data_IF_218271353892
#
_entry.id   IF_218271353892
#
_cell.length_a   1.000
_cell.length_b   1.000
_cell.length_c   1.000
_cell.angle_alpha   90.00
_cell.angle_beta   90.00
_cell.angle_gamma   90.00
#
_symmetry.space_group_name_H-M   'P 1'
#
loop_
_entity.id
_entity.type
_entity.pdbx_description
1 polymer ?
#
# COMPACT_ATOMS: atom_id res chain seq x y z
N UNK A 1 32.48 -2.06 -4.07
CA UNK A 1 31.54 -1.61 -4.18
C UNK A 1 30.83 -0.39 -3.72
N UNK A 2 30.21 0.19 -4.57
CA UNK A 2 30.26 0.37 -6.25
C UNK A 2 29.88 2.08 -6.23
N UNK A 3 30.52 3.15 -6.34
CA UNK A 3 30.12 4.49 -6.15
C UNK A 3 30.22 5.22 -7.39
N UNK A 4 28.92 4.58 -8.14
CA UNK A 4 28.74 4.80 -9.70
C UNK A 4 27.23 4.57 -10.16
N UNK A 5 26.34 4.88 -9.23
CA UNK A 5 24.91 5.59 -9.54
C UNK A 5 24.48 6.70 -9.27
N UNK A 6 24.93 7.86 -8.76
CA UNK A 6 24.47 9.18 -8.44
C UNK A 6 24.44 10.07 -9.72
N UNK A 7 24.71 9.72 -10.54
CA UNK A 7 24.42 10.94 -11.70
C UNK A 7 23.39 10.59 -12.57
N UNK A 8 23.33 8.98 -12.58
CA UNK A 8 21.46 9.44 -13.29
C UNK A 8 20.59 9.97 -13.36
N UNK A 9 20.22 10.37 -11.65
CA UNK A 9 19.08 10.63 -10.90
C UNK A 9 18.70 12.29 -11.35
N UNK A 10 19.45 12.93 -12.14
CA UNK A 10 19.36 14.09 -12.31
C UNK A 10 19.02 14.17 -13.95
N UNK A 11 19.12 13.71 -14.31
CA UNK A 11 18.80 13.63 -16.01
C UNK A 11 17.31 13.56 -16.22
N UNK A 12 16.47 12.51 -15.79
CA UNK A 12 14.71 12.46 -15.85
C UNK A 12 14.02 12.79 -15.56
N UNK A 13 14.17 13.89 -14.47
CA UNK A 13 13.39 15.09 -13.71
C UNK A 13 13.34 16.14 -14.86
N UNK A 14 14.26 16.52 -15.76
CA UNK A 14 13.84 18.03 -16.84
C UNK A 14 13.04 17.27 -18.07
N UNK A 15 13.24 16.11 -18.05
CA UNK A 15 12.20 15.74 -19.62
C UNK A 15 10.48 15.15 -19.50
N UNK A 16 9.92 15.88 -18.53
CA UNK A 16 8.50 15.29 -18.35
C UNK A 16 7.99 16.98 -18.33
N UNK A 17 8.50 18.22 -17.98
CA UNK A 17 7.81 19.30 -17.94
C UNK A 17 7.64 20.21 -18.60
N UNK A 18 7.39 19.99 -20.15
CA UNK A 18 7.57 20.38 -21.50
C UNK A 18 7.26 19.87 -22.34
N UNK A 19 5.16 19.38 -22.88
CA UNK A 19 4.64 19.89 -24.07
C UNK A 19 3.05 20.00 -23.51
N UNK A 20 2.43 20.59 -23.85
CA UNK A 20 1.22 20.85 -23.96
C UNK A 20 0.82 22.61 -23.43
N UNK A 21 0.51 23.88 -23.69
CA UNK A 21 -0.43 23.96 -24.89
C UNK A 21 -1.19 24.91 -24.83
N UNK A 22 -0.79 25.95 -25.85
CA UNK A 22 -1.60 26.96 -25.65
C UNK A 22 -3.60 26.93 -26.06
N UNK A 23 -4.15 27.27 -25.58
CA UNK A 23 -5.66 27.76 -26.00
C UNK A 23 -6.79 28.42 -25.27
N UNK A 24 -7.42 29.53 -25.79
CA UNK A 24 -8.23 30.19 -24.79
C UNK A 24 -9.66 30.86 -25.22
N UNK A 25 -10.56 31.09 -24.42
CA UNK A 25 -11.71 32.20 -24.34
C UNK A 25 -11.81 32.56 -23.11
N UNK A 26 -11.90 33.74 -22.54
CA UNK A 26 -12.89 35.01 -23.05
C UNK A 26 -13.62 34.10 -22.45
N UNK A 27 -14.49 35.50 -20.99
CA UNK A 27 -15.86 36.18 -20.47
C UNK A 27 -15.78 37.21 -19.41
N UNK A 28 -15.53 37.92 -19.29
CA UNK A 28 -16.07 38.92 -17.93
C UNK A 28 -17.00 38.75 -16.90
N UNK A 29 -16.63 39.28 -15.67
CA UNK A 29 -16.50 41.40 -15.76
C UNK A 29 -15.86 41.17 -14.94
N UNK A 30 -15.20 42.67 -14.76
CA UNK A 30 -14.20 43.67 -14.13
C UNK A 30 -15.23 44.28 -12.97
N UNK A 31 -14.13 45.26 -12.24
CA UNK A 31 -12.82 45.27 -11.60
C UNK A 31 -12.92 45.84 -9.96
N UNK A 32 -11.47 45.90 -9.60
CA UNK A 32 -10.95 47.23 -8.53
C UNK A 32 -9.41 46.99 -8.90
N UNK A 33 -9.07 48.75 -8.90
CA UNK A 33 -7.45 48.97 -9.77
C UNK A 33 -6.59 48.71 -8.49
N UNK A 34 -5.13 48.34 -8.42
CA UNK A 34 -4.57 49.26 -8.55
C UNK A 34 -3.05 49.19 -8.96
N UNK A 35 -2.37 49.87 -9.17
CA UNK A 35 -0.84 50.05 -10.42
C UNK A 35 0.14 50.13 -9.36
N UNK A 36 1.37 50.14 -9.40
CA UNK A 36 2.19 49.74 -10.46
C UNK A 36 3.74 49.63 -9.76
N UNK A 37 4.59 48.51 -9.70
CA UNK A 37 5.93 49.00 -11.29
C UNK A 37 6.55 47.86 -10.86
N UNK A 38 7.20 47.42 -11.97
CA UNK A 38 8.95 46.74 -11.83
C UNK A 38 10.22 47.94 -12.11
N UNK A 39 10.96 47.82 -12.01
CA UNK A 39 12.60 46.80 -12.70
C UNK A 39 13.42 45.83 -11.74
N UNK A 40 14.09 45.39 -12.28
CA UNK A 40 14.70 44.48 -13.31
C UNK A 40 16.18 44.40 -13.25
N UNK A 41 16.20 42.66 -13.74
CA UNK A 41 17.65 42.19 -14.37
C UNK A 41 18.90 42.06 -12.97
N UNK A 42 20.25 41.48 -13.21
CA UNK A 42 20.29 40.18 -13.80
C UNK A 42 21.51 39.36 -13.56
N UNK A 43 21.81 38.09 -14.30
CA UNK A 43 23.17 37.89 -14.09
C UNK A 43 23.63 36.71 -13.35
N UNK A 44 24.44 35.95 -13.78
CA UNK A 44 25.07 34.55 -13.13
C UNK A 44 26.45 34.31 -13.19
N UNK A 45 27.02 33.48 -12.76
CA UNK A 45 28.22 32.99 -11.67
C UNK A 45 29.71 32.62 -12.59
N UNK A 46 30.87 32.87 -12.12
CA UNK A 46 32.13 32.10 -11.88
C UNK A 46 32.74 31.94 -10.67
N UNK A 47 33.22 30.74 -10.60
CA UNK A 47 34.06 29.08 -11.18
C UNK A 47 34.50 28.63 -10.15
N UNK A 48 34.60 27.07 -10.97
CA UNK A 48 35.18 26.13 -10.43
C UNK A 48 36.13 25.63 -8.63
N UNK A 49 35.73 25.07 -8.16
CA UNK A 49 35.95 22.95 -8.50
C UNK A 49 37.25 22.97 -7.99
N UNK A 50 37.76 22.15 -6.89
CA UNK A 50 39.13 21.82 -6.77
C UNK A 50 38.83 20.60 -5.61
N UNK A 51 39.17 19.52 -6.20
CA UNK A 51 39.09 18.05 -4.76
C UNK A 51 40.52 17.25 -5.06
N UNK A 52 40.82 16.10 -4.51
CA UNK A 52 40.50 16.00 -2.86
C UNK A 52 42.15 15.35 -2.76
N UNK A 53 42.81 15.60 -1.48
CA UNK A 53 43.71 14.16 -1.32
C UNK A 53 43.76 14.08 0.82
N UNK A 54 43.92 12.80 0.55
CA UNK A 54 43.98 11.36 1.80
C UNK A 54 45.27 11.88 2.13
N UNK A 55 46.04 10.93 3.20
CA UNK A 55 44.91 10.39 4.30
C UNK A 55 46.56 10.45 5.33
N UNK A 56 46.24 9.65 6.76
CA UNK A 56 47.00 9.17 7.88
C UNK A 56 48.19 10.01 8.24
N UNK A 57 48.34 9.53 9.60
CA UNK A 57 49.00 8.49 10.62
C UNK A 57 48.75 8.56 11.93
N UNK A 58 48.32 7.98 12.71
CA UNK A 58 48.32 8.13 14.52
C UNK A 58 50.09 7.86 15.10
N UNK A 59 49.97 8.54 16.12
CA UNK A 59 50.85 7.25 17.31
C UNK A 59 50.64 8.27 18.84
N UNK A 60 50.57 7.24 19.73
CA UNK A 60 50.43 7.53 21.11
C UNK A 60 52.05 6.67 21.77
N UNK A 61 52.74 7.63 22.76
CA UNK A 61 52.77 6.11 23.46
C UNK A 61 52.65 6.79 25.01
N UNK A 62 52.20 6.15 26.16
CA UNK A 62 51.85 6.09 27.73
C UNK A 62 53.62 6.19 28.42
N UNK A 63 53.30 6.61 29.88
CA UNK A 63 54.11 7.24 30.62
C UNK A 63 55.74 6.95 31.37
N UNK A 64 55.49 7.28 32.36
CA UNK A 64 56.26 7.45 33.80
C UNK A 64 57.91 7.18 33.76
N UNK A 65 58.79 8.50 33.87
CA UNK A 65 59.39 8.84 35.39
C UNK A 65 59.35 9.61 36.27
N UNK A 66 59.71 9.70 37.55
CA UNK A 66 59.22 10.75 38.61
C UNK A 66 60.71 11.30 39.36
N UNK A 67 61.03 13.07 39.75
CA UNK A 67 61.97 13.24 40.57
C UNK A 67 62.21 14.54 39.57
N UNK A 68 62.46 15.94 40.26
CA UNK A 68 62.44 16.31 41.33
C UNK A 68 61.83 17.42 41.94
N UNK A 69 61.51 17.58 43.24
CA UNK A 69 60.97 19.19 44.01
C UNK A 69 61.18 20.12 44.02
N UNK A 70 61.42 21.05 43.62
CA UNK A 70 62.14 22.49 43.49
C UNK A 70 60.83 23.32 43.54
N UNK A 71 61.16 24.12 45.30
CA UNK A 71 60.05 24.80 45.78
C UNK A 71 60.17 26.38 45.08
N UNK A 72 58.92 26.32 43.88
CA UNK A 72 58.33 28.07 43.86
C UNK A 72 57.18 28.29 44.02
N UNK A 73 57.43 29.53 45.30
CA UNK A 73 56.48 29.79 45.68
C UNK A 73 55.11 30.41 44.47
N UNK A 74 53.83 29.99 44.68
CA UNK A 74 52.65 30.21 43.97
C UNK A 74 52.44 31.26 44.06
N UNK A 75 52.77 31.66 42.33
CA UNK A 75 51.73 32.80 41.93
C UNK A 75 50.37 33.05 41.91
N UNK A 76 49.80 34.00 42.06
CA UNK A 76 48.49 34.23 42.32
C UNK A 76 47.95 34.99 40.90
N UNK A 77 48.31 34.82 39.67
CA UNK A 77 47.58 34.84 38.08
C UNK A 77 46.75 33.74 37.41
N UNK A 78 45.37 33.70 38.54
CA UNK A 78 44.48 32.92 37.77
C UNK A 78 42.61 33.55 38.28
N UNK A 79 42.45 34.91 38.68
CA UNK A 79 41.80 35.57 39.03
C UNK A 79 41.09 36.49 38.40
N UNK A 80 41.59 37.34 37.41
CA UNK A 80 41.46 38.15 36.55
C UNK A 80 40.39 37.78 35.34
N UNK A 81 41.38 36.88 34.69
CA UNK A 81 40.52 36.20 33.82
C UNK A 81 39.02 35.24 33.61
N UNK A 82 38.74 35.08 34.83
CA UNK A 82 37.47 34.22 35.14
C UNK A 82 36.67 35.70 35.65
N UNK A 83 37.00 36.26 36.21
CA UNK A 83 36.27 38.09 36.17
C UNK A 83 35.65 38.47 34.87
N UNK A 84 36.72 38.35 34.60
CA UNK A 84 36.25 39.16 32.59
C UNK A 84 35.32 38.41 31.75
N UNK A 85 35.24 37.34 32.03
CA UNK A 85 35.17 35.69 31.03
C UNK A 85 33.65 35.51 31.64
N UNK A 86 33.32 36.29 33.27
CA UNK A 86 31.86 36.11 33.92
C UNK A 86 31.22 37.44 33.60
N UNK A 87 31.70 38.27 33.43
CA UNK A 87 31.14 39.54 32.58
C UNK A 87 30.88 40.01 31.07
N UNK A 88 31.80 38.80 30.37
CA UNK A 88 31.13 38.70 29.39
C UNK A 88 30.02 37.95 28.87
N UNK A 89 30.25 36.83 29.80
CA UNK A 89 28.86 35.71 29.77
C UNK A 89 27.39 35.98 30.31
N UNK A 90 27.35 37.03 31.49
CA UNK A 90 26.47 37.63 32.04
C UNK A 90 25.94 38.44 30.92
N UNK A 91 26.53 39.37 30.27
CA UNK A 91 26.01 39.67 28.69
C UNK A 91 25.66 39.64 27.70
N UNK A 92 26.34 38.17 27.86
CA UNK A 92 25.93 37.40 26.62
C UNK A 92 24.34 36.93 26.96
N UNK A 93 23.84 36.52 28.20
CA UNK A 93 22.83 35.97 28.48
C UNK A 93 21.74 37.03 28.78
N UNK A 94 22.46 38.40 28.78
CA UNK A 94 21.41 39.67 28.82
C UNK A 94 21.05 39.62 27.41
N UNK A 95 21.96 39.71 26.35
CA UNK A 95 21.13 39.65 24.67
C UNK A 95 20.61 38.44 24.29
N UNK A 96 21.22 37.29 24.99
CA UNK A 96 20.32 36.20 24.63
C UNK A 96 18.82 36.07 25.25
N UNK A 97 18.39 36.55 26.35
CA UNK A 97 17.29 36.68 27.12
C UNK A 97 16.60 37.73 26.47
N UNK A 98 16.87 38.96 25.57
CA UNK A 98 16.20 39.94 25.43
C UNK A 98 15.33 39.59 23.36
N UNK A 99 16.56 38.39 22.91
CA UNK A 99 16.19 38.27 21.71
C UNK A 99 15.51 36.75 21.91
N UNK A 100 15.36 35.90 22.63
CA UNK A 100 15.67 34.13 22.95
C UNK A 100 13.94 34.35 22.51
N UNK A 101 13.31 33.87 21.21
CA UNK A 101 12.27 33.51 20.99
C UNK A 101 11.91 31.98 21.29
N UNK A 102 10.19 32.14 21.68
CA UNK A 102 9.51 30.51 22.46
C UNK A 102 9.49 29.90 20.83
N UNK A 103 10.05 28.49 20.97
CA UNK A 103 10.05 27.38 19.70
C UNK A 103 8.73 26.46 19.72
N UNK A 104 8.16 26.73 21.29
CA UNK A 104 6.94 25.84 20.83
C UNK A 104 6.03 26.01 20.00
N UNK A 105 5.62 27.38 19.24
CA UNK A 105 5.05 28.18 18.44
C UNK A 105 5.72 27.13 17.39
N UNK A 106 6.40 26.82 16.86
CA UNK A 106 6.78 25.83 15.57
C UNK A 106 6.65 24.20 16.15
N UNK A 107 6.29 23.86 17.28
CA UNK A 107 6.23 22.38 17.52
C UNK A 107 4.49 21.99 16.98
N UNK A 108 4.76 20.63 16.03
CA UNK A 108 3.65 20.49 15.41
C UNK A 108 3.53 18.83 15.96
N UNK A 109 2.68 18.40 16.32
CA UNK A 109 1.87 16.88 16.10
C UNK A 109 1.19 16.42 15.17
N UNK A 110 1.81 15.31 14.83
CA UNK A 110 1.13 14.59 13.97
C UNK A 110 0.21 13.84 14.08
N UNK A 111 -0.64 13.77 12.79
CA UNK A 111 -1.81 13.01 13.77
C UNK A 111 -1.55 11.34 13.67
N UNK A 112 -2.22 10.52 14.51
CA UNK A 112 -1.54 9.08 14.54
C UNK A 112 -2.62 8.41 13.18
N UNK A 113 -2.41 7.51 12.77
CA UNK A 113 -3.24 6.79 11.71
C UNK A 113 -4.56 5.96 12.63
N UNK A 114 -5.67 7.52 12.28
CA UNK A 114 -6.97 7.36 13.35
C UNK A 114 -7.44 6.65 11.57
N UNK A 115 -8.75 5.83 12.80
CA UNK A 115 -9.21 4.46 11.74
C UNK A 115 -10.42 4.93 10.96
N UNK A 116 -10.25 6.03 10.03
CA UNK A 116 -11.19 7.06 9.52
C UNK A 116 -11.62 6.07 8.19
N UNK A 117 -11.24 4.87 7.92
CA UNK A 117 -12.31 4.27 6.76
C UNK A 117 -12.69 3.39 7.23
N UNK A 118 -14.44 3.16 7.54
CA UNK A 118 -14.99 2.04 7.86
C UNK A 118 -14.72 0.48 7.37
N UNK A 119 -13.99 -0.57 8.34
CA UNK A 119 -13.85 -1.18 7.81
C UNK A 119 -14.87 -2.34 7.44
N UNK A 120 -15.18 -3.08 6.30
CA UNK A 120 -15.94 -4.49 6.11
C UNK A 120 -15.76 -5.39 7.13
N UNK A 121 -16.74 -5.93 7.89
CA UNK A 121 -17.11 -6.64 9.40
C UNK A 121 -16.16 -8.02 8.92
N UNK A 122 -16.06 -8.76 7.68
CA UNK A 122 -15.84 -9.79 6.69
C UNK A 122 -14.31 -10.32 6.52
N UNK A 123 -13.80 -8.83 6.64
CA UNK A 123 -12.13 -9.00 6.30
C UNK A 123 -11.38 -9.39 7.80
N UNK A 124 -10.80 -10.46 7.28
CA UNK A 124 -9.11 -10.62 8.01
C UNK A 124 -7.91 -10.02 7.76
N UNK A 125 -7.11 -9.68 8.45
CA UNK A 125 -5.89 -8.80 8.12
C UNK A 125 -4.73 -9.68 7.29
N UNK A 126 -4.25 -9.54 5.99
CA UNK A 126 -3.76 -9.66 5.15
C UNK A 126 -3.76 -10.79 3.94
N UNK A 127 -3.71 -10.79 2.66
CA UNK A 127 -3.76 -11.99 1.53
C UNK A 127 -4.21 -11.39 0.01
N UNK A 128 -2.95 -10.95 -0.22
CA UNK A 128 -2.68 -10.07 -1.71
C UNK A 128 -2.91 -10.61 -2.76
N UNK A 129 -3.78 -11.47 -3.38
CA UNK A 129 -4.18 -11.76 -4.82
C UNK A 129 -5.46 -12.73 -4.99
N UNK A 130 -6.19 -12.73 -5.56
CA UNK A 130 -6.87 -13.12 -5.95
C UNK A 130 -6.93 -14.45 -7.14
N UNK A 131 -7.08 -15.75 -7.14
CA UNK A 131 -7.13 -16.56 -7.83
C UNK A 131 -8.81 -17.68 -7.90
N UNK A 132 -9.50 -17.38 -8.80
CA UNK A 132 -11.01 -17.91 -8.99
C UNK A 132 -10.96 -19.05 -10.04
N UNK A 133 -10.98 -20.18 -9.69
CA UNK A 133 -11.64 -21.28 -10.66
C UNK A 133 -13.17 -21.36 -10.64
N UNK A 134 -13.45 -21.55 -12.03
CA UNK A 134 -15.21 -22.00 -12.16
C UNK A 134 -15.23 -23.14 -12.55
N UNK A 135 -16.09 -24.39 -11.89
CA UNK A 135 -16.52 -25.66 -12.51
C UNK A 135 -17.56 -25.37 -12.95
N UNK A 136 -17.85 -25.85 -14.19
CA UNK A 136 -19.31 -25.92 -14.72
C UNK A 136 -19.40 -27.70 -14.71
N UNK A 137 -21.04 -27.69 -14.43
CA UNK A 137 -21.37 -28.68 -15.00
C UNK A 137 -21.81 -28.76 -16.34
N UNK A 138 -21.56 -30.00 -17.21
CA UNK A 138 -21.93 -30.18 -18.00
C UNK A 138 -22.83 -31.57 -18.21
N UNK A 139 -22.75 -31.90 -17.64
CA UNK A 139 -23.71 -33.25 -17.33
C UNK A 139 -24.93 -33.19 -18.16
N UNK A 140 -25.75 -34.12 -18.18
CA UNK A 140 -26.95 -34.83 -18.94
C UNK A 140 -27.85 -33.93 -18.37
N UNK A 141 -28.47 -34.05 -17.22
CA UNK A 141 -28.97 -32.71 -15.88
C UNK A 141 -29.47 -31.74 -16.57
N UNK A 142 -28.75 -30.93 -17.24
CA UNK A 142 -28.13 -29.55 -17.50
C UNK A 142 -29.04 -29.05 -18.92
N UNK A 143 -29.67 -30.50 -19.36
CA UNK A 143 -30.39 -29.91 -20.35
C UNK A 143 -31.76 -29.62 -20.28
N UNK A 144 -32.18 -30.47 -18.70
CA UNK A 144 -33.76 -29.98 -17.89
C UNK A 144 -34.44 -28.08 -18.19
N UNK A 145 -35.28 -27.86 -18.46
CA UNK A 145 -35.82 -26.42 -18.61
C UNK A 145 -35.63 -26.03 -17.24
N UNK A 146 -35.39 -24.77 -16.89
CA UNK A 146 -35.92 -23.64 -15.79
C UNK A 146 -37.04 -23.08 -16.06
N UNK A 147 -38.07 -22.72 -14.49
CA UNK A 147 -39.42 -22.43 -14.75
C UNK A 147 -39.53 -21.56 -16.01
N UNK A 148 -38.13 -20.34 -16.41
CA UNK A 148 -38.30 -19.55 -17.44
C UNK A 148 -38.48 -19.87 -18.96
N UNK A 149 -38.38 -21.54 -18.96
CA UNK A 149 -38.43 -22.18 -20.33
C UNK A 149 -36.87 -22.53 -20.97
N UNK A 150 -36.10 -21.97 -19.94
CA UNK A 150 -34.58 -22.14 -20.89
C UNK A 150 -33.95 -23.25 -20.65
N UNK A 151 -33.02 -23.86 -20.74
CA UNK A 151 -32.32 -25.27 -20.53
C UNK A 151 -31.36 -24.29 -19.11
N UNK A 152 -31.41 -25.44 -18.04
CA UNK A 152 -30.33 -24.62 -17.20
C UNK A 152 -28.92 -24.70 -17.60
N UNK A 153 -28.27 -25.28 -18.49
CA UNK A 153 -26.86 -25.51 -19.42
C UNK A 153 -27.09 -23.66 -20.24
N UNK A 154 -28.05 -23.04 -20.40
CA UNK A 154 -28.54 -21.40 -21.37
C UNK A 154 -28.54 -20.25 -20.17
N UNK A 155 -29.42 -21.19 -19.34
CA UNK A 155 -29.21 -20.43 -17.79
C UNK A 155 -27.72 -19.99 -17.00
N UNK A 156 -27.21 -20.87 -17.37
CA UNK A 156 -25.72 -21.28 -16.59
C UNK A 156 -24.63 -20.16 -16.86
N UNK A 157 -24.82 -20.68 -18.53
CA UNK A 157 -24.18 -19.38 -19.75
C UNK A 157 -24.61 -17.97 -19.57
N UNK A 158 -25.26 -18.04 -19.99
CA UNK A 158 -25.63 -16.01 -19.80
C UNK A 158 -25.95 -16.12 -18.18
N UNK A 159 -25.80 -16.57 -16.88
CA UNK A 159 -25.39 -15.90 -15.81
C UNK A 159 -23.80 -15.52 -16.02
N UNK A 160 -23.34 -16.84 -16.62
CA UNK A 160 -21.76 -16.77 -16.19
C UNK A 160 -21.36 -15.34 -16.79
N UNK A 161 -22.24 -15.59 -18.01
CA UNK A 161 -21.76 -14.06 -19.40
C UNK A 161 -22.11 -12.52 -18.81
N UNK A 162 -23.01 -12.18 -17.72
CA UNK A 162 -23.36 -11.42 -17.02
C UNK A 162 -22.30 -11.13 -15.77
N UNK A 163 -21.82 -12.18 -14.71
CA UNK A 163 -20.80 -12.28 -13.90
C UNK A 163 -19.25 -11.97 -14.64
N UNK A 164 -19.41 -12.42 -15.45
CA UNK A 164 -17.49 -12.25 -16.19
C UNK A 164 -17.56 -10.67 -16.38
N UNK A 165 -18.76 -10.31 -17.09
CA UNK A 165 -18.73 -8.61 -17.80
C UNK A 165 -18.40 -7.68 -16.07
N UNK A 166 -18.58 -7.95 -15.10
CA UNK A 166 -18.39 -6.97 -13.84
C UNK A 166 -17.44 -7.82 -13.20
N UNK A 167 -16.46 -8.72 -13.76
CA UNK A 167 -15.47 -8.70 -12.38
C UNK A 167 -14.41 -7.84 -13.32
N UNK A 168 -13.41 -7.31 -12.48
CA UNK A 168 -12.19 -6.90 -12.99
C UNK A 168 -10.94 -7.87 -13.97
N UNK A 169 -10.39 -6.97 -14.49
CA UNK A 169 -9.13 -7.15 -15.75
C UNK A 169 -8.29 -8.44 -14.56
N UNK A 170 -7.72 -7.93 -13.39
CA UNK A 170 -6.69 -8.46 -12.60
C UNK A 170 -7.18 -9.67 -11.54
N UNK A 171 -8.04 -9.93 -12.19
CA UNK A 171 -8.42 -11.56 -11.24
C UNK A 171 -7.98 -12.39 -12.28
N UNK A 172 -7.18 -13.43 -11.47
CA UNK A 172 -6.25 -14.84 -12.01
C UNK A 172 -7.15 -15.66 -12.36
N UNK A 173 -8.26 -16.02 -13.26
CA UNK A 173 -9.84 -17.11 -13.71
C UNK A 173 -9.06 -17.96 -14.59
N UNK A 174 -9.40 -19.28 -13.95
CA UNK A 174 -9.41 -20.61 -14.40
C UNK A 174 -11.55 -21.00 -14.97
N UNK A 175 -11.49 -21.77 -15.86
CA UNK A 175 -12.71 -22.74 -16.05
C UNK A 175 -12.35 -23.83 -16.31
N UNK A 176 -13.45 -24.88 -15.28
CA UNK A 176 -12.99 -26.03 -15.76
C UNK A 176 -14.44 -26.89 -15.75
N UNK A 177 -14.60 -27.72 -16.52
CA UNK A 177 -15.41 -28.88 -16.81
C UNK A 177 -15.90 -30.32 -17.02
N UNK A 178 -16.77 -30.38 -15.98
CA UNK A 178 -16.85 -32.37 -16.21
C UNK A 178 -18.36 -32.55 -17.14
N UNK A 179 -18.56 -33.85 -17.35
CA UNK A 179 -19.92 -34.50 -18.02
C UNK A 179 -19.74 -34.32 -19.55
N UNK A 180 -18.95 -33.13 -20.40
CA UNK A 180 -19.06 -33.14 -21.89
C UNK A 180 -18.51 -33.98 -22.61
N UNK A 181 -17.89 -35.48 -21.94
CA UNK A 181 -17.57 -36.08 -22.67
C UNK A 181 -18.55 -37.68 -22.68
N UNK A 182 -18.86 -38.10 -23.46
CA UNK A 182 -19.68 -39.21 -24.04
C UNK A 182 -21.34 -38.94 -23.94
N UNK A 183 -22.11 -39.85 -23.70
CA UNK A 183 -22.92 -39.54 -23.64
C UNK A 183 -24.24 -40.20 -22.64
N UNK A 184 -25.41 -39.74 -21.83
CA UNK A 184 -26.29 -39.81 -21.27
C UNK A 184 -26.40 -41.51 -20.67
N UNK A 185 -25.92 -42.44 -21.71
CA UNK A 185 -25.78 -43.99 -21.82
C UNK A 185 -25.22 -44.49 -20.83
N UNK A 186 -25.40 -45.79 -20.36
CA UNK A 186 -24.56 -46.32 -19.01
C UNK A 186 -23.17 -46.38 -19.68
N UNK A 187 -23.64 -47.18 -20.75
CA UNK A 187 -21.91 -47.75 -21.38
C UNK A 187 -21.28 -46.38 -21.53
N UNK A 188 -21.48 -45.32 -22.34
CA UNK A 188 -20.81 -44.28 -21.83
C UNK A 188 -20.28 -43.58 -20.77
N UNK A 189 -20.75 -44.52 -19.52
CA UNK A 189 -20.48 -43.75 -17.83
C UNK A 189 -19.13 -43.47 -17.58
N UNK A 190 -18.50 -44.89 -17.31
CA UNK A 190 -16.90 -45.03 -17.00
C UNK A 190 -15.85 -43.66 -17.91
N UNK A 191 -16.45 -43.55 -19.02
CA UNK A 191 -15.64 -42.85 -20.16
C UNK A 191 -15.86 -41.10 -19.61
N UNK A 192 -17.23 -40.73 -19.34
CA UNK A 192 -17.20 -39.43 -18.39
C UNK A 192 -17.12 -39.59 -17.40
N UNK A 193 -17.29 -40.57 -16.18
CA UNK A 193 -16.77 -40.52 -15.35
C UNK A 193 -15.40 -40.47 -14.96
N UNK A 194 -14.55 -40.57 -15.78
CA UNK A 194 -13.07 -39.96 -15.82
C UNK A 194 -12.60 -39.13 -16.70
N UNK A 195 -13.55 -38.12 -16.80
CA UNK A 195 -13.47 -37.11 -17.55
C UNK A 195 -14.01 -35.75 -17.08
N UNK A 196 -12.60 -34.80 -16.26
CA UNK A 196 -13.09 -33.42 -16.25
C UNK A 196 -11.83 -32.47 -16.83
N UNK A 197 -12.08 -31.64 -17.20
CA UNK A 197 -10.85 -30.62 -18.47
C UNK A 197 -10.54 -29.31 -17.61
N UNK A 198 -9.16 -28.75 -17.82
CA UNK A 198 -9.38 -27.40 -17.71
C UNK A 198 -9.20 -26.42 -18.61
N UNK A 199 -10.44 -26.29 -19.52
CA UNK A 199 -10.94 -25.55 -20.42
C UNK A 199 -10.36 -24.33 -20.90
N UNK A 200 -9.79 -23.57 -20.11
CA UNK A 200 -9.31 -22.32 -19.84
C UNK A 200 -8.31 -21.93 -18.42
N UNK A 201 -6.86 -22.36 -18.54
CA UNK A 201 -6.21 -22.03 -17.74
C UNK A 201 -6.23 -20.95 -16.87
N UNK A 202 -5.60 -20.96 -15.54
CA UNK A 202 -5.32 -20.22 -15.10
C UNK A 202 -4.27 -18.49 -15.51
N UNK A 203 -5.36 -17.64 -15.62
CA UNK A 203 -4.68 -16.64 -16.71
C UNK A 203 -5.40 -14.78 -16.05
N UNK A 204 -5.12 -14.11 -16.64
CA UNK A 204 -5.92 -12.55 -16.35
C UNK A 204 -6.88 -13.20 -16.78
N UNK A 205 -8.15 -12.49 -16.95
CA UNK A 205 -9.14 -12.32 -17.61
C UNK A 205 -9.69 -12.13 -18.95
N UNK A 206 -9.63 -12.37 -19.77
CA UNK A 206 -9.84 -12.27 -21.53
C UNK A 206 -11.10 -12.91 -21.12
N UNK A 207 -12.07 -11.54 -21.27
CA UNK A 207 -13.70 -11.96 -21.30
C UNK A 207 -14.03 -12.86 -22.35
N UNK A 208 -13.71 -12.41 -24.06
CA UNK A 208 -14.06 -13.16 -25.35
C UNK A 208 -13.53 -14.27 -25.16
N UNK A 209 -12.22 -14.63 -24.70
CA UNK A 209 -11.74 -16.18 -24.75
C UNK A 209 -12.19 -17.13 -23.63
N UNK A 210 -12.85 -16.43 -22.47
CA UNK A 210 -13.74 -16.90 -21.43
C UNK A 210 -14.83 -17.42 -21.67
N UNK A 211 -15.55 -16.30 -22.36
CA UNK A 211 -17.13 -16.48 -23.29
C UNK A 211 -16.85 -17.70 -24.40
N UNK A 212 -16.25 -17.33 -24.81
CA UNK A 212 -15.77 -18.57 -25.97
C UNK A 212 -15.55 -19.70 -25.74
N UNK A 213 -15.00 -19.77 -24.41
CA UNK A 213 -14.75 -21.73 -23.85
C UNK A 213 -16.19 -21.63 -23.27
N UNK A 214 -17.16 -21.05 -22.33
CA UNK A 214 -17.88 -21.59 -21.97
C UNK A 214 -18.94 -22.06 -22.90
N UNK A 215 -18.99 -21.46 -24.41
CA UNK A 215 -20.46 -21.36 -25.58
C UNK A 215 -20.06 -22.72 -25.46
N UNK A 216 -18.63 -23.61 -25.50
CA UNK A 216 -18.42 -24.88 -26.41
C UNK A 216 -19.48 -26.68 -25.65
N UNK A 217 -19.52 -26.27 -24.62
CA UNK A 217 -20.06 -27.55 -24.14
C UNK A 217 -21.44 -28.24 -24.39
N UNK A 218 -21.82 -29.04 -24.67
CA UNK A 218 -23.55 -29.66 -24.58
C UNK A 218 -23.37 -30.30 -23.19
N UNK A 219 -25.09 -30.16 -22.94
CA UNK A 219 -25.60 -31.24 -21.46
C UNK A 219 -25.44 -32.42 -22.02
N UNK A 220 -24.46 -33.41 -21.57
CA UNK A 220 -24.17 -34.64 -21.84
C UNK A 220 -23.50 -35.42 -20.78
N UNK A 221 -23.21 -36.48 -21.26
CA UNK A 221 -22.93 -37.62 -19.78
C UNK A 221 -23.25 -37.24 -18.52
N UNK A 222 -22.13 -37.61 -17.57
CA UNK A 222 -22.67 -38.01 -16.13
C UNK A 222 -21.62 -37.13 -15.08
N UNK A 223 -21.97 -36.94 -13.75
CA UNK A 223 -21.43 -36.08 -12.73
C UNK A 223 -20.36 -36.11 -12.21
N UNK A 224 -19.08 -36.86 -12.13
CA UNK A 224 -17.91 -36.85 -11.37
C UNK A 224 -17.22 -35.76 -11.03
N UNK A 225 -17.98 -35.42 -9.63
CA UNK A 225 -18.28 -34.44 -8.57
C UNK A 225 -16.73 -34.33 -7.84
N UNK A 226 -16.50 -34.98 -7.35
CA UNK A 226 -15.62 -35.40 -6.63
C UNK A 226 -13.96 -35.60 -7.12
N UNK A 227 -14.15 -35.90 -8.37
CA UNK A 227 -12.49 -36.28 -9.27
C UNK A 227 -12.49 -34.21 -9.83
N UNK A 228 -13.89 -34.00 -9.85
CA UNK A 228 -13.79 -32.27 -10.35
C UNK A 228 -13.27 -31.21 -9.40
N UNK A 229 -13.40 -31.91 -8.03
CA UNK A 229 -13.00 -30.90 -6.59
C UNK A 229 -11.34 -31.21 -6.98
N UNK A 230 -11.05 -32.41 -6.57
CA UNK A 230 -9.71 -32.85 -6.55
C UNK A 230 -8.45 -32.06 -7.80
N UNK A 231 -9.38 -32.30 -9.06
CA UNK A 231 -8.95 -31.72 -9.81
C UNK A 231 -8.37 -30.44 -10.06
N UNK A 232 -9.14 -29.21 -9.38
CA UNK A 232 -9.45 -27.91 -8.91
C UNK A 232 -7.95 -27.56 -7.86
N UNK A 233 -8.12 -28.86 -7.39
CA UNK A 233 -7.39 -28.59 -5.84
C UNK A 233 -5.82 -28.83 -5.93
N UNK A 234 -5.62 -29.85 -7.24
CA UNK A 234 -4.09 -29.83 -8.12
C UNK A 234 -4.08 -28.94 -9.24
N UNK A 235 -4.65 -27.58 -9.68
CA UNK A 235 -4.55 -26.70 -10.41
C UNK A 235 -4.18 -25.35 -9.37
N UNK A 236 -4.84 -25.31 -8.32
CA UNK A 236 -4.16 -24.25 -7.21
C UNK A 236 -2.98 -24.39 -6.63
N UNK A 237 -2.68 -25.97 -6.21
CA UNK A 237 -1.70 -26.11 -5.67
C UNK A 237 -0.56 -25.72 -7.02
N UNK A 238 -0.87 -26.34 -8.54
CA UNK A 238 0.53 -25.89 -9.45
C UNK A 238 0.52 -24.59 -9.28
N UNK A 239 -0.84 -23.81 -9.33
CA UNK A 239 -0.45 -22.52 -9.03
C UNK A 239 0.62 -21.80 -8.64
N UNK A 240 0.50 -22.09 -7.23
CA UNK A 240 1.21 -21.68 -5.85
C UNK A 240 2.22 -22.09 -6.50
N UNK A 241 3.08 -23.53 -6.82
CA UNK A 241 3.99 -24.14 -7.08
C UNK A 241 4.78 -23.12 -7.71
N UNK A 242 4.23 -23.03 -8.81
CA UNK A 242 4.13 -21.31 -10.18
C UNK A 242 5.06 -20.11 -9.55
N UNK A 243 4.58 -19.84 -7.99
CA UNK A 243 4.54 -18.33 -7.60
C UNK A 243 5.01 -18.49 -6.16
N UNK A 244 6.66 -18.85 -5.81
CA UNK A 244 6.75 -18.70 -5.13
C UNK A 244 7.01 -17.77 -3.45
N UNK A 245 6.20 -16.61 -4.30
CA UNK A 245 6.29 -15.50 -3.04
C UNK A 245 5.07 -15.12 -2.65
N UNK A 246 3.66 -15.19 -3.58
CA UNK A 246 2.60 -14.38 -3.54
C UNK A 246 1.49 -14.89 -2.74
N UNK A 247 1.48 -13.83 -0.96
CA UNK A 247 0.09 -14.14 -0.43
C UNK A 247 -1.08 -14.18 -1.53
N UNK A 248 -2.13 -15.21 -1.63
CA UNK A 248 -2.98 -14.98 -2.31
C UNK A 248 -4.35 -16.08 -1.83
N UNK A 249 -5.36 -15.51 -1.80
CA UNK A 249 -7.17 -15.86 -1.88
C UNK A 249 -7.64 -16.68 -3.11
N UNK A 250 -7.73 -18.37 -2.68
CA UNK A 250 -8.09 -19.38 -3.55
C UNK A 250 -9.47 -18.63 -3.30
N UNK A 251 -10.36 -19.11 -4.51
CA UNK A 251 -11.52 -19.37 -4.52
C UNK A 251 -12.43 -20.29 -5.39
N UNK A 252 -13.38 -21.14 -5.20
CA UNK A 252 -13.61 -22.05 -5.85
C UNK A 252 -15.23 -21.87 -6.23
N UNK A 253 -15.85 -21.84 -7.45
CA UNK A 253 -17.17 -21.33 -7.43
C UNK A 253 -17.47 -22.70 -8.16
N UNK A 254 -18.55 -23.66 -8.06
CA UNK A 254 -18.84 -25.17 -8.84
C UNK A 254 -20.48 -24.38 -9.01
N UNK A 255 -20.98 -24.38 -10.34
CA UNK A 255 -22.44 -24.16 -10.71
C UNK A 255 -22.68 -25.65 -11.29
N UNK A 256 -23.62 -26.12 -10.82
CA UNK A 256 -23.68 -27.71 -11.16
C UNK A 256 -25.97 -27.98 -10.80
N UNK A 257 -26.24 -28.66 -11.11
CA UNK A 257 -27.76 -29.05 -11.15
C UNK A 257 -28.37 -30.39 -11.09
N UNK A 258 -26.70 -31.35 -10.24
CA UNK A 258 -26.78 -33.10 -9.85
C UNK A 258 -26.06 -33.01 -8.86
N UNK A 259 -25.96 -34.72 -8.11
CA UNK A 259 -25.20 -34.83 -7.10
C UNK A 259 -24.33 -35.80 -8.00
N UNK A 260 -23.44 -36.45 -6.76
CA UNK A 260 -22.38 -37.38 -7.24
C UNK A 260 -23.14 -38.27 -7.72
N UNK A 261 -22.61 -38.82 -9.58
CA UNK A 261 -23.13 -40.11 -10.24
C UNK A 261 -21.89 -41.07 -10.59
N UNK A 262 -20.99 -40.70 -10.48
CA UNK A 262 -19.53 -41.73 -10.58
C UNK A 262 -19.15 -42.49 -9.66
N UNK A 263 -19.55 -41.96 -8.38
CA UNK A 263 -19.01 -43.15 -7.37
C UNK A 263 -17.98 -42.53 -6.25
N UNK A 264 -17.44 -41.10 -6.91
CA UNK A 264 -16.53 -40.21 -5.76
C UNK A 264 -17.26 -40.21 -4.63
N UNK A 265 -16.34 -39.39 -4.05
CA UNK A 265 -16.45 -38.86 -2.74
C UNK A 265 -16.07 -37.24 -2.61
N UNK A 266 -17.45 -36.52 -2.66
CA UNK A 266 -17.15 -34.93 -2.63
C UNK A 266 -17.35 -34.50 -1.90
N UNK A 267 -17.43 -34.66 -0.68
CA UNK A 267 -17.67 -34.56 1.24
C UNK A 267 -15.63 -34.36 1.26
N UNK A 268 -15.25 -35.38 1.02
CA UNK A 268 -13.55 -35.80 1.01
C UNK A 268 -13.19 -34.92 0.51
N UNK A 269 -13.26 -34.80 -1.03
CA UNK A 269 -12.68 -33.95 -1.80
C UNK A 269 -12.88 -32.24 -1.47
N UNK A 270 -13.62 -31.78 -0.91
CA UNK A 270 -14.20 -30.24 -0.67
C UNK A 270 -13.32 -30.20 1.00
N UNK A 271 -13.41 -31.12 1.74
CA UNK A 271 -12.39 -30.87 3.53
C UNK A 271 -10.84 -30.87 2.43
N UNK A 272 -10.33 -31.82 1.64
CA UNK A 272 -9.20 -31.47 0.85
C UNK A 272 -9.11 -29.85 0.42
N UNK A 273 -9.89 -29.50 -0.69
CA UNK A 273 -9.83 -28.26 -0.65
C UNK A 273 -10.19 -26.89 0.10
N UNK A 274 -10.95 -27.32 1.41
CA UNK A 274 -10.50 -26.67 2.34
C UNK A 274 -9.14 -26.46 3.25
N UNK A 275 -8.78 -27.50 3.29
CA UNK A 275 -7.21 -27.89 4.12
C UNK A 275 -6.26 -27.24 3.67
N UNK A 276 -6.37 -26.81 2.16
CA UNK A 276 -5.31 -26.47 1.39
C UNK A 276 -5.60 -24.96 1.27
N UNK A 277 -6.70 -24.38 2.04
CA UNK A 277 -7.16 -22.70 1.94
C UNK A 277 -8.21 -22.53 0.89
N UNK A 278 -8.22 -22.97 0.41
CA UNK A 278 -9.40 -22.46 -0.65
C UNK A 278 -10.92 -22.37 -0.10
N UNK A 279 -11.29 -21.12 -0.60
CA UNK A 279 -13.22 -20.89 -0.06
C UNK A 279 -13.72 -21.59 -1.54
N UNK A 280 -15.30 -22.10 -1.14
CA UNK A 280 -15.40 -22.90 -2.23
C UNK A 280 -16.96 -22.24 -1.99
N UNK A 281 -17.55 -21.92 -2.86
CA UNK A 281 -18.83 -21.51 -3.31
C UNK A 281 -19.80 -22.80 -3.98
N UNK A 282 -20.72 -23.12 -3.87
CA UNK A 282 -21.14 -23.52 -4.72
C UNK A 282 -23.05 -23.39 -5.08
N UNK A 283 -23.33 -23.32 -6.32
CA UNK A 283 -24.40 -22.84 -7.40
C UNK A 283 -25.12 -23.63 -7.86
N UNK A 284 -26.48 -24.47 -6.87
CA UNK A 284 -27.12 -25.35 -7.52
C UNK A 284 -28.23 -24.67 -8.02
N UNK A 285 -28.10 -25.17 -9.58
CA UNK A 285 -29.14 -24.57 -10.43
C UNK A 285 -30.55 -25.60 -10.59
N UNK A 286 -31.47 -25.20 -9.84
CA UNK A 286 -33.10 -26.19 -10.12
C UNK A 286 -33.07 -27.16 -9.68
N UNK A 287 -32.26 -27.51 -8.47
CA UNK A 287 -32.16 -28.76 -7.91
C UNK A 287 -33.45 -29.57 -7.38
N UNK A 288 -33.47 -31.05 -6.65
CA UNK A 288 -34.05 -31.19 -6.25
C UNK A 288 -33.70 -31.30 -4.89
N UNK A 289 -34.70 -32.09 -3.74
CA UNK A 289 -34.63 -31.79 -2.38
C UNK A 289 -33.46 -32.75 -1.72
N UNK A 290 -33.19 -34.08 -2.75
CA UNK A 290 -31.96 -34.76 -2.54
C UNK A 290 -30.83 -34.27 -2.65
N UNK A 291 -30.88 -33.74 -4.34
CA UNK A 291 -29.20 -32.98 -4.27
C UNK A 291 -29.05 -31.75 -3.70
N UNK A 292 -29.93 -30.67 -2.88
CA UNK A 292 -29.88 -29.60 -2.55
C UNK A 292 -28.93 -30.43 -0.79
N UNK A 293 -29.39 -31.60 -0.47
CA UNK A 293 -29.13 -31.93 0.71
C UNK A 293 -27.69 -32.36 0.80
N UNK A 294 -27.47 -32.89 -0.31
CA UNK A 294 -26.02 -33.31 -0.60
C UNK A 294 -24.48 -32.35 -1.29
N UNK A 295 -25.05 -31.40 -1.75
CA UNK A 295 -24.55 -30.07 -1.96
C UNK A 295 -24.10 -29.67 -0.76
N UNK A 296 -25.47 -29.25 0.13
CA UNK A 296 -24.62 -28.67 0.94
C UNK A 296 -23.86 -29.26 2.21
N UNK A 297 -23.93 -30.50 2.22
CA UNK A 297 -23.34 -31.17 2.72
C UNK A 297 -22.02 -30.94 2.53
N UNK A 298 -21.58 -31.09 1.02
CA UNK A 298 -20.15 -30.93 0.45
C UNK A 298 -19.40 -29.38 0.89
N UNK A 299 -20.76 -28.71 0.62
CA UNK A 299 -20.00 -27.27 0.98
C UNK A 299 -19.96 -26.68 2.53
N UNK A 300 -20.62 -27.20 3.27
CA UNK A 300 -20.29 -27.07 4.66
C UNK A 300 -18.75 -28.24 4.75
N UNK A 301 -18.94 -28.78 4.49
CA UNK A 301 -17.23 -29.81 4.44
C UNK A 301 -16.43 -29.34 3.87
N UNK A 302 -16.58 -27.88 3.47
CA UNK A 302 -15.73 -26.90 2.57
C UNK A 302 -15.10 -25.73 3.70
N UNK A 303 -15.56 -25.67 4.37
CA UNK A 303 -16.19 -24.43 5.65
C UNK A 303 -16.66 -22.95 4.29
N UNK A 304 -17.48 -24.04 3.29
CA UNK A 304 -17.79 -22.77 2.44
C UNK A 304 -19.27 -22.80 2.29
N UNK A 305 -19.66 -22.08 1.00
CA UNK A 305 -21.11 -21.65 0.88
C UNK A 305 -22.09 -22.20 -0.25
N UNK A 306 -23.24 -22.51 0.47
CA UNK A 306 -24.34 -23.25 -1.40
C UNK A 306 -25.55 -22.63 -1.02
N UNK A 307 -25.27 -22.19 -2.31
CA UNK A 307 -27.02 -20.95 -2.58
C UNK A 307 -27.68 -22.03 -4.20
N UNK A 308 -29.07 -22.08 -3.79
CA UNK A 308 -29.98 -22.76 -4.99
C UNK A 308 -30.65 -21.39 -5.41
N UNK A 309 -30.69 -21.61 -6.97
CA UNK A 309 -31.36 -20.85 -7.25
C UNK A 309 -31.99 -21.32 -8.48
N UNK A 310 -33.26 -20.90 -8.74
CA UNK A 310 -33.79 -21.77 -9.81
C UNK A 310 -34.28 -21.16 -10.97
N UNK A 311 -33.48 -19.38 -11.17
CA UNK A 311 -33.75 -18.85 -12.69
C UNK A 311 -31.83 -18.35 -12.97
N UNK A 312 -32.38 -18.27 -14.04
CA UNK A 312 -30.86 -17.32 -14.90
C UNK A 312 -30.80 -15.99 -14.13
N UNK A 313 -31.86 -14.95 -13.64
CA UNK A 313 -31.52 -13.97 -12.66
C UNK A 313 -31.27 -13.69 -11.36
N UNK A 314 -31.51 -15.15 -11.23
CA UNK A 314 -31.03 -15.74 -9.44
C UNK A 314 -29.66 -16.23 -9.24
N UNK A 315 -29.21 -16.95 -10.34
CA UNK A 315 -28.32 -17.03 -10.43
C UNK A 315 -26.76 -16.21 -10.87
N UNK A 316 -27.74 -15.17 -11.85
CA UNK A 316 -26.76 -13.96 -12.21
C UNK A 316 -26.54 -13.02 -10.53
N UNK A 317 -27.65 -12.89 -9.89
CA UNK A 317 -27.60 -12.17 -8.61
C UNK A 317 -26.83 -12.92 -8.38
N UNK A 318 -26.83 -14.08 -7.53
CA UNK A 318 -25.67 -14.83 -6.76
C UNK A 318 -24.61 -14.71 -7.07
N UNK A 319 -24.20 -14.95 -8.45
CA UNK A 319 -22.74 -14.89 -8.74
C UNK A 319 -22.30 -13.06 -8.59
N UNK A 320 -23.47 -11.77 -9.20
CA UNK A 320 -22.57 -10.72 -9.00
C UNK A 320 -23.14 -10.39 -7.10
N UNK A 321 -23.60 -10.98 -6.66
CA UNK A 321 -23.73 -11.01 -4.63
C UNK A 321 -22.38 -11.48 -4.73
N UNK A 322 -21.72 -12.39 -4.84
CA UNK A 322 -20.57 -13.24 -4.53
C UNK A 322 -19.00 -12.04 -5.08
N UNK A 323 -19.92 -11.75 -5.93
CA UNK A 323 -18.60 -10.39 -6.63
C UNK A 323 -19.13 -9.27 -5.88
N UNK A 324 -20.15 -8.84 -5.39
CA UNK A 324 -20.46 -6.98 -4.26
C UNK A 324 -20.03 -7.58 -2.94
N UNK A 325 -18.97 -8.38 -2.57
CA UNK A 325 -18.14 -7.52 -1.36
C UNK A 325 -17.21 -6.50 -1.92
N UNK A 326 -17.93 -5.82 -3.07
CA UNK A 326 -17.45 -4.43 -3.30
C UNK A 326 -17.03 -3.73 -2.35
N UNK A 327 -17.35 -4.07 -0.87
CA UNK A 327 -16.90 -3.04 0.30
C UNK A 327 -15.40 -2.97 0.58
N UNK A 328 -14.86 -4.48 -0.46
CA UNK A 328 -13.48 -4.20 -0.11
C UNK A 328 -13.07 -3.05 -1.44
N UNK A 329 -13.62 -2.69 -2.79
CA UNK A 329 -13.02 -1.53 -3.36
C UNK A 329 -13.59 0.03 -2.44
N UNK A 330 -14.75 -0.15 -1.71
CA UNK A 330 -15.10 1.02 -0.99
C UNK A 330 -14.02 1.34 -0.12
N UNK A 331 -13.53 0.17 0.77
CA UNK A 331 -12.45 0.30 1.40
C UNK A 331 -10.77 0.63 1.03
N UNK A 332 -11.03 0.30 -0.32
CA UNK A 332 -10.03 0.22 -0.54
C UNK A 332 -9.38 2.18 -1.21
N UNK A 333 -11.07 2.39 -1.99
CA UNK A 333 -10.92 3.48 -2.16
C UNK A 333 -10.75 5.10 -1.26
N UNK A 334 -11.16 4.61 0.14
CA UNK A 334 -11.07 5.21 1.07
C UNK A 334 -9.75 5.53 1.42
N UNK A 335 -9.39 4.03 1.43
CA UNK A 335 -7.56 4.29 2.58
C UNK A 335 -6.87 5.23 1.29
N UNK A 336 -7.10 4.86 -0.16
CA UNK A 336 -6.74 5.47 -1.22
C UNK A 336 -6.18 7.35 -0.80
N UNK A 337 -8.09 7.93 -1.05
CA UNK A 337 -8.25 8.84 -0.85
C UNK A 337 -7.62 9.27 0.41
N UNK A 338 -7.61 8.88 1.84
CA UNK A 338 -7.00 9.03 2.75
C UNK A 338 -5.44 9.16 2.82
N UNK A 339 -4.88 8.44 1.96
CA UNK A 339 -3.25 8.66 1.85
C UNK A 339 -3.34 9.91 0.88
N UNK A 340 -3.99 10.25 0.38
CA UNK A 340 -3.46 11.95 -0.42
C UNK A 340 -3.62 12.65 0.35
N UNK A 341 -4.73 12.45 1.39
CA UNK A 341 -5.37 13.77 2.51
C UNK A 341 -3.81 13.54 3.44
N UNK A 342 -3.54 12.63 4.09
CA UNK A 342 -2.51 12.44 5.10
C UNK A 342 -1.09 12.91 4.27
N UNK A 343 -0.90 12.43 3.24
CA UNK A 343 0.30 12.83 2.31
C UNK A 343 0.48 14.96 2.34
N UNK A 344 -0.61 15.52 2.36
CA UNK A 344 -0.63 16.75 1.88
C UNK A 344 -0.87 17.59 3.67
N UNK A 345 -2.20 16.82 4.23
CA UNK A 345 -2.21 17.71 5.91
C UNK A 345 -0.85 17.20 6.37
N UNK A 346 -0.08 16.01 6.59
CA UNK A 346 0.74 16.13 7.81
C UNK A 346 2.13 16.60 7.15
N UNK A 347 2.71 16.33 5.46
CA UNK A 347 3.76 17.03 4.82
C UNK A 347 3.57 18.67 4.78
N UNK A 348 2.30 19.75 4.68
CA UNK A 348 2.42 21.05 5.21
C UNK A 348 2.48 21.25 6.32
N UNK A 349 2.19 20.51 7.61
CA UNK A 349 2.53 20.97 8.87
C UNK A 349 3.92 21.06 9.21
N UNK A 350 4.17 19.49 8.34
CA UNK A 350 6.25 19.49 8.61
C UNK A 350 7.16 20.47 8.31
N UNK A 351 6.69 20.91 6.51
CA UNK A 351 6.93 22.12 6.45
C UNK A 351 6.95 23.63 6.67
N UNK A 352 5.80 23.91 7.11
CA UNK A 352 5.21 25.05 7.86
C UNK A 352 6.39 24.61 9.37
N UNK A 353 6.49 24.06 9.69
CA UNK A 353 7.14 23.83 11.19
C UNK A 353 8.69 23.85 10.98
N UNK A 354 9.52 23.31 9.72
CA UNK A 354 10.51 23.18 9.22
C UNK A 354 11.05 24.70 8.67
N UNK A 355 9.86 25.80 8.23
CA UNK A 355 9.86 27.17 7.67
C UNK A 355 10.02 27.72 9.56
N UNK A 356 9.04 27.54 9.71
CA UNK A 356 8.91 28.30 11.62
C UNK A 356 10.49 28.22 12.20
N UNK A 357 10.90 27.03 12.33
CA UNK A 357 12.35 26.73 13.00
C UNK A 357 13.34 27.75 12.45
N UNK A 358 13.38 27.45 10.93
CA UNK A 358 14.84 27.91 10.03
C UNK A 358 14.40 29.64 10.64
N UNK A 359 13.17 30.20 10.34
CA UNK A 359 13.30 31.57 10.65
C UNK A 359 13.40 31.83 11.85
N UNK A 360 13.10 31.45 13.23
CA UNK A 360 13.46 31.86 14.32
C UNK A 360 14.94 31.74 14.22
N UNK A 361 15.17 30.86 13.99
CA UNK A 361 16.73 30.40 14.02
C UNK A 361 17.36 31.74 13.42
N UNK A 362 17.12 31.82 12.30
CA UNK A 362 17.65 33.31 11.04
C UNK A 362 17.18 34.63 12.40
N UNK A 363 16.08 34.51 12.78
CA UNK A 363 16.21 36.22 13.41
C UNK A 363 16.62 36.35 14.79
N UNK A 364 16.26 35.47 15.61
CA UNK A 364 17.42 34.81 16.95
C UNK A 364 18.85 35.20 16.57
N UNK A 365 19.31 34.16 16.10
CA UNK A 365 21.11 34.59 15.28
C UNK A 365 21.12 35.93 14.71
N UNK A 366 20.48 36.43 13.81
CA UNK A 366 21.13 38.10 13.04
C UNK A 366 20.98 38.77 14.37
N UNK A 367 19.66 39.29 15.35
CA UNK A 367 19.80 39.95 16.21
C UNK A 367 20.78 40.37 17.17
N UNK A 368 20.90 38.87 17.59
CA UNK A 368 22.23 38.78 18.29
C UNK A 368 23.41 38.88 17.98
N UNK A 369 23.62 38.90 16.88
CA UNK A 369 24.78 39.06 16.23
C UNK A 369 25.26 40.56 16.00
N UNK A 370 24.03 41.32 15.46
CA UNK A 370 23.98 42.68 15.66
C UNK A 370 24.36 43.43 16.60
N UNK A 371 23.32 43.18 17.78
CA UNK A 371 23.96 43.63 19.44
C UNK A 371 25.18 43.03 19.58
N UNK A 372 26.10 41.72 19.46
CA UNK A 372 27.32 41.48 20.09
C UNK A 372 28.08 42.71 19.09
N UNK A 373 28.11 42.82 17.69
CA UNK A 373 28.79 43.48 16.85
C UNK A 373 29.10 45.01 17.11
N UNK A 374 27.66 45.52 18.07
CA UNK A 374 27.66 46.86 18.18
C UNK A 374 28.28 47.05 19.53
N UNK A 375 28.75 45.63 20.32
CA UNK A 375 29.95 46.14 21.28
C UNK A 375 31.21 46.29 21.06
N UNK A 376 32.01 46.57 20.31
CA UNK A 376 33.00 47.15 19.68
C UNK A 376 33.16 48.36 20.09
N UNK A 377 31.86 48.99 20.03
CA UNK A 377 31.91 50.61 20.09
C UNK A 377 32.07 51.19 21.70
N UNK A 378 31.64 49.89 22.75
CA UNK A 378 31.52 50.23 23.83
C UNK A 378 33.13 49.66 24.81
N UNK A 379 33.54 50.58 25.45
CA UNK A 379 34.90 50.28 26.28
C UNK A 379 35.02 49.25 26.78
N UNK A 380 33.44 49.03 27.85
CA UNK A 380 33.51 48.02 28.79
C UNK A 380 33.66 46.42 28.17
N UNK A 381 32.85 46.54 27.03
CA UNK A 381 32.63 45.23 25.96
C UNK A 381 32.86 44.45 25.18
N UNK A 382 33.97 45.57 24.52
CA UNK A 382 34.42 45.50 23.47
C UNK A 382 35.47 44.42 23.42
N UNK A 383 36.37 43.87 25.05
CA UNK A 383 36.93 42.50 24.90
C UNK A 383 36.42 41.66 24.73
N UNK A 384 34.73 41.61 25.15
CA UNK A 384 33.89 40.10 24.93
C UNK A 384 33.43 39.93 23.93
N UNK A 385 33.58 40.69 22.98
CA UNK A 385 33.26 40.32 21.17
C UNK A 385 33.64 39.15 20.54
N UNK A 386 34.65 38.93 21.00
CA UNK A 386 35.34 37.54 20.46
C UNK A 386 34.73 36.11 20.97
N UNK A 387 34.74 36.14 22.38
CA UNK A 387 34.27 35.16 23.50
C UNK A 387 32.93 35.09 22.96
N UNK A 388 31.86 36.18 22.91
CA UNK A 388 30.30 36.22 22.69
C UNK A 388 30.34 35.52 21.27
N UNK A 389 31.03 35.69 20.77
CA UNK A 389 30.85 35.21 18.91
C UNK A 389 31.34 33.53 19.15
N UNK A 390 31.79 33.20 19.86
CA UNK A 390 32.10 31.64 20.22
C UNK A 390 30.51 31.05 21.08
N UNK A 391 30.58 31.98 22.08
CA UNK A 391 29.30 31.44 22.79
C UNK A 391 27.74 31.29 21.60
N UNK A 392 28.04 32.38 20.71
CA UNK A 392 27.06 32.17 19.79
C UNK A 392 26.81 31.24 18.73
N UNK A 393 27.75 30.92 18.32
CA UNK A 393 28.43 29.32 17.90
C UNK A 393 28.59 27.97 18.28
N UNK A 394 28.40 28.07 20.09
CA UNK A 394 27.85 27.42 20.86
C UNK A 394 26.51 27.32 21.00
N UNK A 395 25.68 28.36 20.70
CA UNK A 395 24.53 28.59 20.31
C UNK A 395 23.37 27.62 19.19
N UNK A 396 24.61 27.36 18.47
CA UNK A 396 24.14 27.01 16.93
C UNK A 396 23.29 25.40 17.66
N UNK A 397 24.03 24.65 18.41
CA UNK A 397 23.25 23.15 19.00
C UNK A 397 22.15 23.57 19.34
N UNK A 398 21.66 24.68 19.73
CA UNK A 398 20.13 24.86 20.08
C UNK A 398 19.06 24.97 18.63
N UNK A 399 19.61 25.07 17.78
CA UNK A 399 19.02 25.71 16.40
C UNK A 399 19.12 24.52 15.29
N UNK A 400 20.20 23.83 15.93
CA UNK A 400 20.24 22.19 15.22
C UNK A 400 19.54 21.36 16.10
N UNK A 401 18.97 21.49 17.12
CA UNK A 401 18.52 20.44 17.86
C UNK A 401 16.71 21.03 17.31
N UNK A 402 16.66 22.63 17.13
CA UNK A 402 15.67 22.33 16.53
C UNK A 402 15.51 21.77 15.13
N UNK A 403 16.40 21.48 13.99
CA UNK A 403 16.01 20.78 12.69
C UNK A 403 16.25 19.06 13.07
N UNK A 404 16.79 18.82 14.25
CA UNK A 404 16.66 17.30 14.72
C UNK A 404 15.20 16.98 15.11
N UNK A 405 14.29 17.70 15.40
CA UNK A 405 12.81 17.78 15.92
C UNK A 405 12.07 17.64 14.18
N UNK A 406 12.44 18.46 13.41
CA UNK A 406 12.19 18.50 11.93
C UNK A 406 11.95 17.10 11.04
N UNK A 407 13.44 16.58 11.55
CA UNK A 407 14.26 14.92 11.02
C UNK A 407 13.29 13.81 11.81
N UNK A 408 12.89 14.42 12.59
CA UNK A 408 12.33 13.27 13.87
C UNK A 408 10.39 12.80 13.57
N UNK A 409 10.13 14.08 12.93
CA UNK A 409 8.86 14.21 12.30
C UNK A 409 9.01 13.90 10.71
N UNK A 410 9.60 14.11 10.02
CA UNK A 410 9.98 13.46 9.08
C UNK A 410 10.73 11.94 8.74
N UNK A 411 10.72 11.47 10.03
CA UNK A 411 10.95 10.09 10.08
C UNK A 411 9.40 9.51 10.29
N UNK A 412 9.06 9.92 10.81
CA UNK A 412 7.75 8.98 11.53
C UNK A 412 6.45 9.61 10.73
N UNK A 413 6.57 10.57 9.77
CA UNK A 413 5.78 10.92 8.41
C UNK A 413 5.86 9.77 7.86
N UNK A 414 7.55 9.66 7.45
CA UNK A 414 7.61 8.26 6.28
C UNK A 414 7.37 6.85 6.81
N UNK A 415 7.32 6.47 8.51
CA UNK A 415 7.08 5.47 8.84
C UNK A 415 5.44 4.72 8.86
N UNK A 416 4.75 6.10 8.81
CA UNK A 416 3.32 5.96 8.84
C UNK A 416 2.85 5.93 7.47
N UNK A 417 3.22 6.48 6.59
CA UNK A 417 3.23 6.56 5.06
C UNK A 417 3.73 5.25 4.64
N UNK A 418 5.02 4.40 4.47
CA UNK A 418 5.19 3.22 4.67
C UNK A 418 4.42 1.87 5.26
N UNK A 419 3.84 2.50 5.92
CA UNK A 419 2.81 1.56 6.83
C UNK A 419 1.49 1.04 6.32
N UNK A 420 0.76 2.81 5.53
CA UNK A 420 -0.44 2.54 5.24
C UNK A 420 0.26 2.40 3.27
N UNK A 421 0.77 2.57 2.82
CA UNK A 421 1.48 2.33 1.89
C UNK A 421 1.47 0.47 1.75
N UNK A 422 2.28 0.06 2.46
CA UNK A 422 2.01 -1.20 2.64
C UNK A 422 0.85 -1.89 2.76
N UNK A 423 -0.44 -1.04 3.86
CA UNK A 423 -1.47 -1.55 4.23
C UNK A 423 -2.50 -1.59 2.87
N UNK A 424 -2.47 -0.77 1.41
CA UNK A 424 -2.83 -0.17 0.86
C UNK A 424 -2.40 -0.98 -0.49
N UNK A 425 -0.90 -1.83 -0.39
CA UNK A 425 -0.81 -2.87 -1.25
C UNK A 425 -1.22 -4.17 -1.10
N UNK A 426 -1.08 -4.28 0.67
CA UNK A 426 -1.52 -6.02 1.29
C UNK A 426 -3.28 -5.58 1.18
N UNK A 427 -3.87 -4.74 0.78
CA UNK A 427 -5.40 -4.80 0.46
C UNK A 427 -5.40 -4.32 -1.24
N UNK A 428 -4.75 -3.88 -2.06
CA UNK A 428 -4.83 -3.85 -3.21
C UNK A 428 -5.25 -4.71 -4.11
N UNK A 429 -4.81 -6.24 -3.78
CA UNK A 429 -5.27 -7.49 -4.03
C UNK A 429 -6.07 -8.60 -3.33
N UNK A 430 -6.65 -8.38 -2.46
CA UNK A 430 -7.00 -9.46 -1.22
C UNK A 430 -8.41 -10.13 -1.20
N UNK A 431 -9.15 -9.93 -1.87
CA UNK A 431 -10.45 -9.53 -1.80
C UNK A 431 -11.72 -11.08 -2.04
N UNK A 432 -11.99 -11.25 -0.95
CA UNK A 432 -13.71 -12.63 -1.15
C UNK A 432 -14.70 -11.64 -1.38
N UNK A 433 -15.82 -12.07 -1.85
CA UNK A 433 -16.38 -13.68 -1.12
C UNK A 433 -17.46 -13.51 -0.02
N UNK A 434 -19.02 -13.17 -0.34
CA UNK A 434 -20.04 -13.51 0.64
C UNK A 434 -21.08 -14.28 0.73
N UNK A 435 -21.52 -14.80 1.60
CA UNK A 435 -23.12 -14.70 1.87
C UNK A 435 -22.86 -14.51 3.37
N UNK A 436 -24.37 -15.25 4.17
CA UNK A 436 -25.58 -15.62 3.49
C UNK A 436 -26.77 -14.91 3.61
N UNK A 437 -27.89 -14.70 2.82
CA UNK A 437 -29.35 -14.34 3.16
C UNK A 437 -29.76 -15.04 3.83
N UNK A 438 -31.14 -14.79 4.10
CA UNK A 438 -32.29 -15.36 4.61
C UNK A 438 -33.18 -16.10 3.73
#
# INVERSE_FOLDING_TARGET
MDMRRGLWFWWFVLLWLGFVGMGGCRGTSTPQTLAVSTPTAALSPEVRVGTPASLATMAQPSPTLVHSITTSTPSPESTSTSSSLDICRAKFEEILAQHRRDSAQCDVTLQALEDRCPRPTFLRPASITVNMEIILDASGSMAQQTPDGRSRMQAAREALARFIRQLPRDVNIALRVYGHVGSNREQDKPRSCTATELVYPFQPLDHDAFLAAVQRFRPTGWTPLALALDAARQDFRQLRAEREDALATDVLILVTDGEETCGGDPIAAAQRLRNDGVQVYIIGLGLQTEAIAALQQVAASAEGEFHNVTTTDELAQTLTTLVNQTAWLEYLSCLRAYREDFLREQLDAILNAQTCYHRLAAEEREAMLNDILALNTDPTYRVCVDPMLQMLEARQQTWDAMQQRVDALFRLFREQLDRLNRLIDELSHSTPEPTPGP
#
